data_IF_039187410560
#
_entry.id   IF_039187410560
#
_cell.length_a   1.000
_cell.length_b   1.000
_cell.length_c   1.000
_cell.angle_alpha   90.00
_cell.angle_beta   90.00
_cell.angle_gamma   90.00
#
_symmetry.space_group_name_H-M   'P 1'
#
loop_
_entity.id
_entity.type
_entity.pdbx_description
1 polymer ?
#
# COMPACT_ATOMS: atom_id res chain seq x y z
N UNK A 1 8.54 15.71 6.04
CA UNK A 1 7.50 14.37 5.57
C UNK A 1 7.21 13.67 6.43
N UNK A 2 5.78 13.01 6.85
CA UNK A 2 5.83 11.93 7.68
C UNK A 2 5.36 10.94 6.85
N UNK A 3 6.04 10.35 6.61
CA UNK A 3 6.02 8.82 6.18
C UNK A 3 5.59 7.64 6.42
N UNK A 4 3.98 6.86 6.77
CA UNK A 4 3.68 5.67 7.33
C UNK A 4 4.00 4.44 6.03
N UNK A 5 4.25 3.66 6.36
CA UNK A 5 4.37 2.08 5.93
C UNK A 5 3.04 1.78 5.97
N UNK A 6 2.63 1.06 5.29
CA UNK A 6 1.60 0.15 5.13
C UNK A 6 1.81 -1.25 5.02
N UNK A 7 1.73 -2.08 5.35
CA UNK A 7 2.27 -3.55 5.31
C UNK A 7 1.59 -4.27 4.45
N UNK A 8 2.05 -4.88 3.41
CA UNK A 8 1.19 -5.97 2.23
C UNK A 8 1.32 -7.23 2.40
N UNK A 9 1.67 -7.80 3.76
CA UNK A 9 2.07 -9.03 4.42
C UNK A 9 1.83 -10.59 3.55
N UNK A 10 0.50 -10.55 3.06
CA UNK A 10 0.35 -11.36 1.88
C UNK A 10 -0.25 -10.93 0.75
N UNK A 11 0.06 -9.84 -0.13
CA UNK A 11 -0.10 -9.49 -1.51
C UNK A 11 0.69 -10.06 -2.65
N UNK A 12 0.31 -10.77 -3.79
CA UNK A 12 1.20 -11.75 -4.49
C UNK A 12 1.46 -10.19 -5.24
N UNK A 13 2.97 -11.25 -6.05
CA UNK A 13 3.43 -9.98 -6.73
C UNK A 13 2.38 -9.53 -8.16
N UNK A 14 2.56 -8.29 -8.20
CA UNK A 14 0.81 -7.69 -9.12
C UNK A 14 1.14 -6.55 -9.53
N UNK A 15 0.42 -6.12 -10.22
CA UNK A 15 -0.62 -4.51 -10.20
C UNK A 15 -1.84 -4.27 -9.42
N UNK A 16 -1.41 -3.27 -8.42
CA UNK A 16 -2.75 -3.16 -7.55
C UNK A 16 -2.51 -1.47 -7.88
N UNK A 17 -3.95 -1.28 -7.82
CA UNK A 17 -4.98 -0.15 -7.80
C UNK A 17 -4.68 0.43 -6.32
N UNK A 18 -4.28 1.93 -5.88
CA UNK A 18 -4.12 2.41 -4.83
C UNK A 18 -5.54 3.19 -4.71
N UNK A 19 -6.28 3.20 -3.62
CA UNK A 19 -7.59 3.58 -3.43
C UNK A 19 -7.46 4.33 -2.10
N UNK A 20 -8.42 5.38 -1.65
CA UNK A 20 -8.66 6.35 -0.76
C UNK A 20 -10.25 5.90 -0.26
N UNK A 21 -10.05 5.90 1.31
CA UNK A 21 -11.94 6.75 1.31
C UNK A 21 -11.43 7.31 2.15
N UNK A 22 -12.29 8.09 3.02
CA UNK A 22 -13.17 8.96 4.26
C UNK A 22 -13.66 7.88 4.70
N UNK A 23 -13.21 7.88 6.29
CA UNK A 23 -14.12 7.31 7.13
C UNK A 23 -15.06 8.66 8.27
N UNK A 24 -16.37 7.59 8.85
CA UNK A 24 -16.73 8.36 9.41
C UNK A 24 -16.14 8.03 11.14
N UNK A 25 -15.36 9.04 11.93
CA UNK A 25 -14.78 8.70 13.03
C UNK A 25 -15.18 8.00 14.32
N UNK A 26 -16.46 8.58 14.58
CA UNK A 26 -17.33 7.77 15.54
C UNK A 26 -18.04 6.18 15.10
N UNK A 27 -18.03 5.99 14.19
CA UNK A 27 -18.82 4.90 13.60
C UNK A 27 -18.31 3.78 12.82
N UNK A 28 -16.90 4.41 12.55
CA UNK A 28 -16.02 3.70 11.98
C UNK A 28 -16.34 3.13 9.68
N UNK A 29 -17.57 3.74 9.96
CA UNK A 29 -18.61 3.89 8.28
C UNK A 29 -17.44 4.93 7.33
N UNK A 30 -17.44 4.01 6.06
CA UNK A 30 -17.27 4.65 4.54
C UNK A 30 -18.17 6.01 4.28
N UNK A 31 -17.53 7.00 3.86
CA UNK A 31 -18.29 8.09 3.05
C UNK A 31 -18.65 7.84 2.44
N UNK A 32 -20.01 8.15 1.59
CA UNK A 32 -19.88 7.90 0.10
C UNK A 32 -19.44 9.36 -0.49
N UNK A 33 -18.73 9.17 -1.65
CA UNK A 33 -17.99 9.91 -2.40
C UNK A 33 -19.10 10.16 -3.74
N UNK A 34 -19.56 11.42 -3.90
CA UNK A 34 -20.41 12.23 -4.98
C UNK A 34 -19.72 13.09 -5.70
N UNK A 35 -19.99 13.23 -6.95
CA UNK A 35 -19.86 13.83 -8.12
C UNK A 35 -20.34 15.00 -7.58
N UNK A 36 -19.49 16.44 -8.78
CA UNK A 36 -20.16 18.00 -8.50
C UNK A 36 -21.49 18.04 -9.06
N UNK A 37 -22.76 17.15 -8.98
CA UNK A 37 -23.61 17.09 -9.40
C UNK A 37 -24.35 16.63 -8.05
N UNK A 38 -23.96 15.93 -6.75
CA UNK A 38 -23.99 15.32 -6.26
C UNK A 38 -24.48 14.25 -6.17
N UNK A 39 -24.10 13.42 -7.16
CA UNK A 39 -24.58 11.64 -7.89
C UNK A 39 -23.64 10.77 -6.99
N UNK A 40 -23.75 9.82 -6.52
CA UNK A 40 -23.20 8.61 -5.92
C UNK A 40 -21.86 8.30 -6.56
N UNK A 41 -20.71 8.55 -6.60
CA UNK A 41 -19.82 7.58 -7.19
C UNK A 41 -19.14 6.47 -6.41
N UNK A 42 -19.63 5.89 -5.36
CA UNK A 42 -19.05 4.89 -4.33
C UNK A 42 -18.01 5.24 -3.56
N UNK A 43 -17.51 4.74 -2.63
CA UNK A 43 -17.18 4.82 -1.80
C UNK A 43 -15.35 4.57 -1.32
N UNK A 44 -14.47 5.24 -2.58
CA UNK A 44 -13.30 4.81 -2.69
C UNK A 44 -12.92 5.74 -3.87
N UNK A 45 -11.38 6.56 -3.90
CA UNK A 45 -11.09 7.16 -4.98
C UNK A 45 -9.97 6.65 -5.51
N UNK A 46 -9.54 6.48 -6.52
CA UNK A 46 -8.50 5.97 -7.02
C UNK A 46 -7.46 7.11 -6.89
N UNK A 47 -5.76 6.63 -6.53
CA UNK A 47 -5.05 7.28 -6.70
C UNK A 47 -4.04 7.29 -7.49
N UNK A 48 -4.04 6.04 -7.69
CA UNK A 48 -3.02 5.47 -9.36
C UNK A 48 -2.35 3.74 -8.69
N UNK A 49 -1.82 3.30 -9.57
CA UNK A 49 -1.03 1.82 -10.04
C UNK A 49 0.41 1.46 -8.86
N UNK A 50 0.29 0.25 -8.40
CA UNK A 50 1.57 0.61 -7.88
C UNK A 50 2.12 -1.35 -8.07
N UNK A 51 3.18 -1.71 -8.20
CA UNK A 51 3.75 -3.02 -9.01
C UNK A 51 4.23 -3.58 -7.77
N UNK A 52 3.92 -4.45 -7.28
CA UNK A 52 4.47 -5.56 -6.01
C UNK A 52 5.41 -6.80 -7.08
N UNK A 53 6.44 -6.27 -6.48
CA UNK A 53 7.54 -7.49 -7.02
C UNK A 53 7.89 -8.75 -5.93
N UNK A 54 7.90 -9.28 -6.38
CA UNK A 54 8.53 -10.82 -5.61
C UNK A 54 9.40 -9.99 -4.46
N UNK A 55 9.21 -10.91 -3.51
CA UNK A 55 10.16 -10.28 -2.22
C UNK A 55 11.63 -10.53 -2.87
N UNK A 56 12.41 -9.94 -2.53
CA UNK A 56 14.11 -9.88 -2.81
C UNK A 56 14.53 -11.23 -2.16
N UNK A 57 14.84 -12.38 -2.65
CA UNK A 57 15.90 -13.60 -2.04
C UNK A 57 16.78 -12.96 -1.18
N UNK A 58 17.42 -13.03 -0.01
CA UNK A 58 18.40 -12.57 0.41
C UNK A 58 19.69 -13.40 -0.22
N UNK A 59 20.23 -12.32 -0.37
CA UNK A 59 21.26 -13.23 -0.56
C UNK A 59 22.31 -14.15 0.79
N UNK A 60 23.08 -14.87 0.25
CA UNK A 60 24.03 -15.92 1.54
C UNK A 60 24.33 -15.34 2.72
N UNK A 61 25.14 -14.24 2.49
CA UNK A 61 25.29 -13.58 3.26
C UNK A 61 24.24 -13.04 4.31
N UNK A 62 23.05 -12.41 4.16
CA UNK A 62 22.13 -11.77 4.91
C UNK A 62 20.88 -12.95 5.26
N UNK A 63 20.88 -14.17 4.62
CA UNK A 63 20.89 -15.62 4.96
C UNK A 63 21.01 -15.81 6.10
N UNK A 64 22.70 -15.67 6.33
CA UNK A 64 23.16 -16.37 7.44
C UNK A 64 23.54 -15.83 8.55
N UNK A 65 24.08 -13.56 8.20
CA UNK A 65 23.97 -12.68 8.92
C UNK A 65 22.74 -12.15 9.10
N UNK A 66 21.81 -11.85 9.75
CA UNK A 66 20.83 -10.46 9.62
C UNK A 66 21.22 -9.15 9.64
N UNK A 67 22.50 -9.04 10.11
CA UNK A 67 22.78 -7.88 10.09
C UNK A 67 23.35 -7.06 8.71
N UNK A 68 23.61 -8.36 7.88
CA UNK A 68 24.21 -7.87 6.30
C UNK A 68 23.02 -7.73 4.77
N UNK A 69 21.82 -7.77 6.07
CA UNK A 69 21.19 -7.58 4.91
C UNK A 69 20.68 -5.71 4.44
N UNK A 70 21.24 -5.13 5.38
CA UNK A 70 21.42 -3.91 5.06
C UNK A 70 21.66 -3.37 4.00
N UNK A 71 22.63 -3.72 3.26
CA UNK A 71 23.60 -3.51 2.27
C UNK A 71 22.72 -4.05 1.04
N UNK A 72 21.58 -4.94 1.08
CA UNK A 72 21.27 -5.66 -0.33
C UNK A 72 19.55 -4.52 -0.51
N UNK A 73 19.40 -3.58 -0.36
CA UNK A 73 18.43 -2.10 -0.12
C UNK A 73 19.20 -1.48 -1.36
N UNK A 74 18.92 -1.56 -2.42
CA UNK A 74 19.32 -0.97 -3.68
C UNK A 74 18.82 0.64 -3.37
N UNK A 75 19.45 1.87 -3.94
CA UNK A 75 19.04 2.62 -3.78
C UNK A 75 17.68 2.78 -4.93
#
# INVERSE_FOLDING_TARGET
>A
MDWRQLSTQAAAPGAYQVVVGLYHPATGERFTLVDETGAPLGNEAPLGEVILGPPAIPDQACALIPLACASQSTP
#
